data_IF_319749664694
#
_entry.id   IF_319749664694
#
_cell.length_a   1.000
_cell.length_b   1.000
_cell.length_c   1.000
_cell.angle_alpha   90.00
_cell.angle_beta   90.00
_cell.angle_gamma   90.00
#
_symmetry.space_group_name_H-M   'P 1'
#
loop_
_entity.id
_entity.type
_entity.pdbx_description
1 polymer ?
#
# COMPACT_ATOMS: atom_id res chain seq x y z
N UNK A 1 7.98 -22.60 27.31
CA UNK A 1 7.60 -21.34 26.32
C UNK A 1 7.15 -21.83 25.01
N UNK A 2 6.13 -22.44 24.52
CA UNK A 2 6.33 -22.63 23.40
C UNK A 2 6.10 -21.59 22.61
N UNK A 3 7.33 -21.47 21.46
CA UNK A 3 7.53 -20.36 20.60
C UNK A 3 6.24 -20.44 19.68
N UNK A 4 5.39 -19.61 19.87
CA UNK A 4 4.43 -18.91 18.37
C UNK A 4 5.08 -19.29 16.92
N UNK A 5 4.93 -19.86 16.15
CA UNK A 5 5.39 -19.26 15.14
C UNK A 5 4.65 -18.48 14.13
N UNK A 6 4.89 -17.42 13.55
CA UNK A 6 4.64 -16.73 12.60
C UNK A 6 4.70 -17.28 10.81
N UNK A 7 3.80 -17.78 10.89
CA UNK A 7 3.81 -18.31 9.69
C UNK A 7 4.06 -17.05 8.30
N UNK A 8 4.87 -17.52 7.32
CA UNK A 8 4.60 -16.62 6.03
C UNK A 8 3.52 -16.86 5.70
N UNK A 9 2.76 -16.21 4.25
CA UNK A 9 1.94 -16.57 3.77
C UNK A 9 2.30 -15.49 2.06
N UNK A 10 2.29 -16.01 0.76
CA UNK A 10 2.53 -15.21 -0.34
C UNK A 10 0.75 -15.47 -0.44
N UNK A 11 0.18 -14.40 -1.58
CA UNK A 11 -0.67 -14.13 -2.12
C UNK A 11 -1.45 -14.91 -2.87
N UNK A 12 -0.52 -15.88 -3.25
CA UNK A 12 -1.18 -16.91 -4.09
C UNK A 12 -1.48 -18.06 -3.44
N UNK A 13 -0.74 -18.26 -1.87
CA UNK A 13 -1.18 -19.38 -1.04
C UNK A 13 -2.74 -18.94 -0.17
N UNK A 14 -3.06 -17.88 -0.13
CA UNK A 14 -4.01 -17.45 0.82
C UNK A 14 -5.67 -18.56 0.42
N UNK A 15 -5.69 -19.01 -0.64
CA UNK A 15 -6.61 -20.59 -0.49
C UNK A 15 -6.16 -21.91 0.44
N UNK A 16 -5.14 -21.72 1.04
CA UNK A 16 -4.53 -23.16 2.09
C UNK A 16 -5.15 -22.37 3.23
N UNK A 17 -5.28 -21.07 3.82
CA UNK A 17 -5.75 -20.39 4.90
C UNK A 17 -6.79 -21.41 5.49
N UNK A 18 -6.88 -21.85 6.69
CA UNK A 18 -8.06 -21.93 7.79
C UNK A 18 -9.31 -21.42 7.35
N UNK A 19 -10.46 -21.95 7.04
CA UNK A 19 -11.80 -21.43 6.94
C UNK A 19 -12.33 -20.60 7.63
N UNK A 20 -11.77 -20.81 9.02
CA UNK A 20 -11.96 -19.93 10.53
C UNK A 20 -10.75 -18.73 9.95
N UNK A 21 -10.10 -18.84 9.38
CA UNK A 21 -8.85 -17.74 9.62
C UNK A 21 -9.54 -16.45 9.20
N UNK A 22 -9.78 -15.38 10.36
CA UNK A 22 -10.13 -14.15 10.00
C UNK A 22 -8.84 -13.12 9.30
N UNK A 23 -9.00 -12.20 8.34
CA UNK A 23 -8.23 -11.14 7.47
C UNK A 23 -8.14 -10.06 8.85
N UNK A 24 -7.50 -9.57 8.95
CA UNK A 24 -7.14 -8.53 10.35
C UNK A 24 -6.19 -7.38 8.86
N UNK A 25 -6.79 -6.38 8.40
CA UNK A 25 -6.26 -5.45 8.34
C UNK A 25 -5.75 -4.83 9.00
N UNK A 26 -4.28 -4.22 9.51
CA UNK A 26 -3.51 -3.43 10.09
C UNK A 26 -3.29 -1.53 9.66
N UNK A 27 -3.81 -1.62 9.08
CA UNK A 27 -3.25 -0.40 7.98
C UNK A 27 -4.44 0.98 8.78
N UNK A 28 -3.89 2.00 8.23
CA UNK A 28 -4.73 2.98 8.65
C UNK A 28 -5.90 2.98 7.68
N UNK A 29 -7.14 3.73 8.00
CA UNK A 29 -8.85 3.85 7.15
C UNK A 29 -8.74 4.38 6.05
N UNK A 30 -7.82 5.42 6.21
CA UNK A 30 -7.65 6.28 4.97
C UNK A 30 -6.42 5.13 3.58
N UNK A 31 -5.69 3.92 4.03
CA UNK A 31 -5.19 3.05 3.17
C UNK A 31 -5.88 1.98 3.18
N UNK A 32 -7.14 1.64 4.26
CA UNK A 32 -7.86 -0.20 3.70
C UNK A 32 -9.08 0.38 2.64
N UNK A 33 -9.62 2.05 2.64
CA UNK A 33 -10.52 2.53 1.59
C UNK A 33 -9.67 3.18 0.10
N UNK A 34 -8.33 3.07 0.33
CA UNK A 34 -7.06 3.62 -0.79
C UNK A 34 -7.32 2.89 -2.08
N UNK A 35 -6.80 3.25 -2.85
CA UNK A 35 -6.05 2.66 -4.19
C UNK A 35 -5.80 1.53 -4.13
N UNK A 36 -5.25 0.54 -2.84
CA UNK A 36 -4.70 -0.80 -2.94
C UNK A 36 -6.03 -1.09 -2.64
N UNK A 37 -6.85 -0.89 -2.41
CA UNK A 37 -8.15 -1.68 -2.11
C UNK A 37 -7.81 -2.69 -0.59
N UNK A 38 -8.64 -3.66 -0.52
CA UNK A 38 -8.44 -4.80 0.78
C UNK A 38 -8.50 -5.82 -0.01
N UNK A 39 -8.58 -7.03 0.66
CA UNK A 39 -8.67 -8.27 -0.05
C UNK A 39 -10.38 -8.68 0.77
N UNK A 40 -10.99 -9.33 -0.07
CA UNK A 40 -12.03 -9.46 0.77
C UNK A 40 -12.52 -10.10 1.41
N UNK A 41 -14.00 -9.84 2.84
CA UNK A 41 -13.27 -10.15 4.22
C UNK A 41 -12.76 -9.71 5.14
N UNK A 42 -11.96 -8.77 4.86
CA UNK A 42 -10.61 -8.06 5.75
C UNK A 42 -11.47 -7.00 6.34
N UNK A 43 -11.34 -7.24 8.03
CA UNK A 43 -11.88 -6.43 8.98
C UNK A 43 -10.19 -5.62 9.42
N UNK A 44 -10.97 -4.14 9.08
CA UNK A 44 -9.94 -3.19 9.80
C UNK A 44 -9.97 -3.09 11.03
N UNK A 45 -8.70 -3.34 11.64
CA UNK A 45 -8.17 -3.04 13.10
C UNK A 45 -6.56 -2.42 13.25
N UNK A 46 -6.59 -0.97 12.82
CA UNK A 46 -5.29 -0.52 13.07
C UNK A 46 -4.45 -1.27 14.00
N UNK A 47 -3.17 -0.72 13.30
CA UNK A 47 -1.84 -1.55 14.49
C UNK A 47 -2.04 -0.44 15.66
N UNK A 48 -2.47 0.70 16.08
CA UNK A 48 -2.42 1.44 16.62
C UNK A 48 -3.03 0.57 17.96
N UNK A 49 -4.47 0.47 17.49
CA UNK A 49 -5.68 -0.26 18.39
C UNK A 49 -5.93 -0.66 18.69
N UNK A 50 -4.86 -2.31 17.87
CA UNK A 50 -4.99 -3.29 17.90
C UNK A 50 -5.03 -4.23 18.79
N UNK A 51 -3.94 -4.15 19.67
CA UNK A 51 -3.38 -4.98 21.25
C UNK A 51 -4.98 -4.97 21.96
N UNK A 52 -6.03 -3.13 22.22
CA UNK A 52 -6.76 -3.48 22.63
C UNK A 52 -8.27 -4.01 22.20
N UNK A 53 -8.22 -3.61 20.80
CA UNK A 53 -9.53 -3.73 20.06
C UNK A 53 -9.31 -5.81 20.23
N UNK A 54 -8.04 -6.37 19.80
CA UNK A 54 -7.83 -8.32 20.27
C UNK A 54 -8.21 -8.47 21.83
N UNK A 55 -8.71 -8.22 22.44
CA UNK A 55 -8.37 -8.40 24.47
C UNK A 55 -9.43 -9.34 24.21
N UNK A 56 -10.71 -9.37 23.80
CA UNK A 56 -11.88 -10.31 23.45
C UNK A 56 -11.67 -10.90 22.94
N UNK A 57 -10.54 -11.43 21.64
CA UNK A 57 -11.08 -11.97 21.11
C UNK A 57 -9.93 -13.76 21.34
N UNK A 58 -10.39 -14.87 20.91
CA UNK A 58 -10.00 -16.17 21.18
C UNK A 58 -8.73 -16.22 20.72
N UNK A 59 -7.56 -16.91 21.28
CA UNK A 59 -6.24 -17.07 20.93
C UNK A 59 -5.95 -18.11 20.16
N UNK A 60 -6.64 -18.78 19.83
CA UNK A 60 -6.61 -20.02 19.00
C UNK A 60 -7.23 -20.00 17.79
N UNK A 61 -8.06 -19.12 17.18
CA UNK A 61 -8.16 -18.71 16.01
C UNK A 61 -7.20 -17.95 15.65
N UNK A 62 -7.53 -18.65 14.50
CA UNK A 62 -6.07 -17.95 12.98
C UNK A 62 -6.44 -16.79 12.72
N UNK A 63 -5.01 -15.88 12.76
CA UNK A 63 -5.12 -14.44 11.93
C UNK A 63 -4.27 -14.31 10.94
N UNK A 64 -4.85 -14.00 9.51
CA UNK A 64 -3.74 -13.50 8.91
C UNK A 64 -3.96 -11.88 8.89
N UNK A 65 -2.29 -11.27 8.99
CA UNK A 65 -2.55 -10.06 9.30
C UNK A 65 -1.74 -9.60 8.14
N UNK A 66 -2.90 -8.81 7.78
CA UNK A 66 -2.23 -7.59 6.19
C UNK A 66 -1.75 -6.18 6.63
N UNK A 67 -0.83 -5.90 5.89
CA UNK A 67 -0.55 -4.13 5.73
C UNK A 67 -0.37 -4.06 4.10
N UNK A 68 0.15 -2.44 4.16
CA UNK A 68 0.80 -2.34 2.86
C UNK A 68 1.67 -3.32 2.22
N UNK A 69 3.09 -3.60 3.18
CA UNK A 69 4.20 -4.23 2.61
C UNK A 69 4.13 -5.35 3.06
N UNK A 70 3.73 -5.86 3.99
CA UNK A 70 4.13 -6.99 4.97
C UNK A 70 5.04 -6.43 6.55
N UNK A 71 5.59 -5.17 6.66
CA UNK A 71 5.93 -5.03 7.45
C UNK A 71 5.54 -4.69 8.84
N UNK A 72 4.50 -4.08 8.89
CA UNK A 72 3.51 -3.52 9.80
C UNK A 72 2.94 -4.58 10.20
N UNK A 73 2.41 -5.71 9.09
CA UNK A 73 1.59 -6.78 10.04
C UNK A 73 2.32 -7.89 10.61
N UNK A 74 3.90 -7.60 10.38
CA UNK A 74 4.88 -8.39 10.61
C UNK A 74 4.79 -8.12 12.37
N UNK A 75 5.06 -6.91 12.18
CA UNK A 75 4.66 -5.83 13.78
C UNK A 75 3.93 -6.67 14.40
N UNK A 76 2.47 -5.81 13.87
CA UNK A 76 1.54 -6.73 14.53
C UNK A 76 1.76 -8.06 14.73
N UNK A 77 1.97 -9.38 14.21
CA UNK A 77 2.15 -10.72 14.74
C UNK A 77 2.86 -10.74 15.87
N UNK A 78 3.99 -9.81 16.08
CA UNK A 78 4.54 -10.27 16.92
C UNK A 78 3.86 -9.71 18.11
N UNK A 79 3.39 -8.55 18.32
CA UNK A 79 2.65 -7.82 19.39
C UNK A 79 1.74 -9.17 19.97
N UNK A 80 0.66 -9.62 18.67
CA UNK A 80 -0.16 -10.63 19.08
C UNK A 80 0.29 -11.92 19.70
N UNK A 81 1.57 -12.42 19.17
CA UNK A 81 2.22 -13.68 19.46
C UNK A 81 2.74 -13.33 21.40
N UNK A 82 2.99 -12.35 21.27
CA UNK A 82 3.08 -11.86 22.96
C UNK A 82 1.61 -11.54 23.93
N UNK A 83 0.89 -11.58 23.76
CA UNK A 83 -0.75 -11.37 23.87
C UNK A 83 -1.28 -12.97 23.76
N UNK A 84 -0.57 -14.01 23.31
CA UNK A 84 -0.82 -15.59 23.55
C UNK A 84 -1.82 -15.98 22.50
N UNK A 85 -1.67 -15.78 21.28
CA UNK A 85 -2.29 -15.86 19.73
C UNK A 85 -1.06 -17.24 19.58
N UNK A 86 -1.84 -18.26 18.63
CA UNK A 86 -1.18 -19.18 18.85
C UNK A 86 -1.58 -19.56 17.61
N UNK A 87 -2.26 -19.02 16.28
CA UNK A 87 -2.02 -19.41 15.03
C UNK A 87 -2.29 -17.98 14.06
N UNK A 88 -1.11 -17.76 13.83
CA UNK A 88 -0.71 -16.27 13.14
C UNK A 88 -0.09 -16.11 11.57
N UNK A 89 -0.83 -15.66 10.82
CA UNK A 89 -0.21 -15.51 9.43
C UNK A 89 0.21 -13.94 9.11
N UNK A 90 0.90 -13.72 8.21
CA UNK A 90 1.73 -12.99 7.97
C UNK A 90 1.83 -12.72 6.26
N UNK A 91 1.02 -11.95 5.69
CA UNK A 91 0.70 -11.64 4.18
C UNK A 91 2.12 -10.97 3.44
N UNK A 92 3.22 -11.86 2.79
CA UNK A 92 4.18 -11.28 2.59
C UNK A 92 3.88 -10.27 1.59
N UNK A 93 4.68 -9.36 1.33
CA UNK A 93 4.81 -8.04 0.37
C UNK A 93 3.06 -7.60 0.86
N UNK A 94 2.25 -7.52 1.73
CA UNK A 94 1.21 -6.78 1.94
C UNK A 94 0.35 -6.74 1.10
N UNK A 95 -0.56 -5.84 0.68
CA UNK A 95 -1.67 -5.44 -0.34
C UNK A 95 -0.71 -5.30 -1.97
N UNK A 96 0.28 -4.91 -1.85
CA UNK A 96 1.48 -4.34 -3.09
C UNK A 96 1.40 -5.86 -3.54
N UNK A 97 1.82 -6.79 -3.15
CA UNK A 97 2.15 -8.18 -3.60
C UNK A 97 0.33 -8.68 -4.11
N UNK A 98 -0.44 -8.74 -3.09
CA UNK A 98 -1.62 -9.26 -3.87
C UNK A 98 -2.24 -8.40 -5.12
N UNK A 99 -1.99 -6.92 -4.98
CA UNK A 99 -2.53 -5.88 -6.75
C UNK A 99 -1.22 -7.04 -7.70
N UNK A 100 0.42 -7.16 -7.81
CA UNK A 100 0.71 -7.51 -8.51
C UNK A 100 0.56 -9.04 -8.84
N UNK A 101 0.35 -9.41 -8.15
CA UNK A 101 -0.51 -11.19 -8.27
C UNK A 101 -1.72 -11.59 -8.39
N UNK A 102 -2.52 -9.95 -9.25
CA UNK A 102 -3.39 -9.95 -9.97
C UNK A 102 -5.01 -10.45 -9.36
N UNK A 103 -4.89 -10.50 -8.05
CA UNK A 103 -6.09 -11.04 -7.02
C UNK A 103 -6.76 -9.69 -6.95
N UNK A 104 -8.28 -10.59 -6.85
CA UNK A 104 -9.51 -9.97 -6.76
C UNK A 104 -9.00 -8.96 -5.15
N UNK A 105 -9.40 -7.62 -5.41
CA UNK A 105 -9.59 -6.73 -3.92
C UNK A 105 -10.73 -5.83 -4.13
N UNK A 106 -11.50 -5.50 -3.17
CA UNK A 106 -12.30 -4.32 -2.81
C UNK A 106 -12.11 -3.29 -2.47
N UNK A 107 -12.98 -2.37 -2.31
CA UNK A 107 -13.07 -0.65 -1.89
C UNK A 107 -13.43 0.49 -2.68
N UNK A 108 -13.80 1.29 -1.95
CA UNK A 108 -14.26 2.54 -3.27
C UNK A 108 -13.39 3.01 -3.74
N UNK A 109 -11.72 3.01 -2.93
CA UNK A 109 -10.84 3.99 -3.64
C UNK A 109 -10.03 2.50 -4.94
N UNK A 110 -10.78 1.76 -5.48
CA UNK A 110 -9.85 0.76 -6.41
C UNK A 110 -10.65 1.35 -8.14
N UNK A 111 -9.34 1.54 -8.56
CA UNK A 111 -9.64 2.22 -9.87
C UNK A 111 -9.94 0.96 -11.01
N UNK A 112 -10.40 0.61 -11.93
CA UNK A 112 -10.79 -0.46 -12.73
C UNK A 112 -9.42 -1.21 -13.51
N UNK A 113 -9.16 0.47 -13.64
CA UNK A 113 -7.25 -0.02 -14.72
C UNK A 113 -6.37 1.39 -14.20
N UNK A 114 -5.23 1.32 -14.33
CA UNK A 114 -4.42 2.11 -14.08
C UNK A 114 -3.27 1.87 -15.08
N UNK A 115 -3.31 3.02 -16.55
CA UNK A 115 -2.80 2.86 -17.21
C UNK A 115 -1.38 3.94 -16.77
N UNK A 116 -0.58 3.91 -17.83
CA UNK A 116 0.81 4.78 -17.62
C UNK A 116 0.70 6.09 -17.69
N UNK A 117 -0.81 6.56 -18.75
CA UNK A 117 -0.94 8.09 -18.54
C UNK A 117 -1.78 8.22 -17.39
N UNK A 118 -2.90 7.92 -17.00
CA UNK A 118 -3.35 8.12 -15.66
C UNK A 118 -2.61 8.48 -14.72
N UNK A 119 -1.19 7.58 -14.15
CA UNK A 119 -0.30 7.62 -13.82
C UNK A 119 0.84 8.86 -13.45
N UNK A 120 1.04 9.48 -14.72
CA UNK A 120 1.17 10.38 -14.92
C UNK A 120 0.71 11.30 -14.92
N UNK A 121 -0.79 11.39 -15.01
CA UNK A 121 -1.84 12.82 -15.30
C UNK A 121 -1.93 12.85 -13.41
N UNK A 122 -2.38 11.81 -12.67
CA UNK A 122 -2.12 12.00 -11.28
C UNK A 122 -1.08 12.27 -10.48
N UNK A 123 0.28 12.27 -11.21
CA UNK A 123 1.34 12.82 -10.58
C UNK A 123 1.41 14.58 -10.80
N UNK A 124 0.92 14.51 -11.84
CA UNK A 124 1.02 16.02 -12.30
C UNK A 124 -0.04 16.93 -11.38
N UNK A 125 -1.12 16.26 -11.05
CA UNK A 125 -2.22 16.75 -10.23
C UNK A 125 -1.85 16.71 -8.97
N UNK A 126 -0.82 15.75 -8.14
CA UNK A 126 -0.25 15.83 -6.71
C UNK A 126 0.73 16.95 -6.58
N UNK A 127 1.69 16.63 -8.10
CA UNK A 127 3.02 17.73 -8.00
C UNK A 127 2.28 18.97 -7.59
N UNK A 128 1.04 19.80 -8.31
CA UNK A 128 0.07 20.75 -8.21
C UNK A 128 -0.32 20.95 -6.79
N UNK A 129 -0.82 19.81 -6.26
CA UNK A 129 -1.39 20.14 -4.83
C UNK A 129 -0.33 20.23 -3.85
N UNK A 130 0.66 19.61 -3.85
CA UNK A 130 1.47 19.07 -2.91
C UNK A 130 2.29 21.10 -2.99
N UNK A 131 2.40 21.99 -3.63
CA UNK A 131 2.72 22.94 -4.51
C UNK A 131 1.68 24.05 -4.53
N UNK A 132 0.66 23.77 -4.32
CA UNK A 132 0.18 24.81 -4.94
C UNK A 132 -0.53 25.49 -4.11
N UNK A 133 0.06 25.63 -2.78
CA UNK A 133 -0.22 26.68 -1.82
C UNK A 133 0.77 27.88 -1.87
N UNK A 134 1.39 27.48 -2.80
CA UNK A 134 2.80 28.86 -3.44
C UNK A 134 2.11 29.52 -4.84
N UNK A 135 2.09 30.86 -4.86
CA UNK A 135 2.25 31.17 -6.19
C UNK A 135 2.92 31.41 -7.57
N UNK A 136 4.27 30.85 -6.82
CA UNK A 136 5.47 30.55 -8.11
C UNK A 136 6.20 29.09 -7.69
N UNK A 137 5.53 27.58 -7.59
CA UNK A 137 6.12 26.91 -7.43
C UNK A 137 7.26 26.78 -7.90
N UNK A 138 8.41 26.23 -7.83
CA UNK A 138 10.11 26.17 -7.93
C UNK A 138 10.28 24.83 -8.56
N UNK A 139 9.23 24.37 -9.06
CA UNK A 139 9.17 23.37 -9.89
C UNK A 139 8.77 23.13 -11.04
N UNK A 140 8.40 24.04 -11.59
CA UNK A 140 7.94 24.82 -13.13
C UNK A 140 9.11 23.68 -14.19
N UNK A 141 10.06 23.08 -13.72
CA UNK A 141 10.75 22.59 -15.01
C UNK A 141 10.42 20.98 -14.63
N UNK A 142 10.67 20.57 -13.80
CA UNK A 142 10.00 18.95 -12.98
C UNK A 142 8.56 18.48 -13.82
N UNK A 143 7.44 20.19 -13.35
CA UNK A 143 6.16 19.84 -13.83
C UNK A 143 5.90 19.85 -15.28
N UNK A 144 6.63 21.20 -16.20
CA UNK A 144 7.09 20.74 -17.78
C UNK A 144 7.36 19.50 -18.44
N UNK A 145 8.24 18.44 -17.56
CA UNK A 145 9.02 17.61 -17.83
C UNK A 145 7.77 16.19 -17.64
N UNK A 146 7.42 16.41 -16.66
CA UNK A 146 6.38 15.50 -16.20
C UNK A 146 4.96 15.87 -17.63
N UNK A 147 4.74 16.98 -17.66
CA UNK A 147 3.75 16.72 -18.47
C UNK A 147 3.77 16.69 -20.06
N UNK A 148 5.29 17.19 -20.31
CA UNK A 148 5.97 16.49 -22.02
C UNK A 148 5.88 14.50 -22.33
N UNK A 149 6.03 14.08 -21.11
CA UNK A 149 5.52 12.21 -20.89
C UNK A 149 4.71 12.22 -21.65
N UNK A 150 4.12 11.42 -23.24
CA UNK A 150 3.27 11.16 -23.95
C UNK A 150 2.95 9.43 -23.04
N UNK A 151 4.05 8.73 -22.81
CA UNK A 151 3.75 7.36 -22.61
C UNK A 151 5.07 7.04 -21.58
N UNK A 152 5.03 7.54 -20.21
CA UNK A 152 6.10 7.01 -19.32
C UNK A 152 5.57 5.70 -18.93
N UNK A 153 7.05 4.71 -19.70
CA UNK A 153 7.54 3.63 -18.30
C UNK A 153 7.75 3.69 -16.76
N UNK A 154 6.71 2.35 -16.01
CA UNK A 154 7.20 2.66 -14.64
C UNK A 154 8.09 2.70 -13.69
N UNK A 155 9.37 2.68 -14.65
CA UNK A 155 10.77 3.17 -13.88
C UNK A 155 11.06 4.57 -14.23
N UNK A 156 10.36 5.42 -15.11
CA UNK A 156 10.33 6.25 -15.46
C UNK A 156 9.73 7.16 -14.14
N UNK A 157 8.50 6.52 -13.97
CA UNK A 157 7.78 7.24 -12.93
C UNK A 157 7.66 7.14 -11.81
N UNK A 158 8.64 6.19 -11.64
CA UNK A 158 9.00 6.29 -10.00
C UNK A 158 10.39 7.13 -9.79
N UNK A 159 11.48 7.53 -10.61
CA UNK A 159 12.34 8.28 -10.66
C UNK A 159 11.55 9.44 -10.81
N UNK A 160 10.92 10.10 -11.15
CA UNK A 160 9.79 11.47 -11.27
C UNK A 160 9.92 11.93 -9.99
N UNK A 161 8.54 10.50 -9.37
CA UNK A 161 8.28 10.39 -7.98
C UNK A 161 9.54 10.34 -6.90
N UNK A 162 10.88 10.16 -6.83
CA UNK A 162 12.12 10.03 -6.36
C UNK A 162 12.73 11.93 -6.40
N UNK A 163 12.50 12.14 -7.31
CA UNK A 163 13.13 13.68 -7.77
C UNK A 163 11.88 14.42 -7.06
N UNK A 164 10.84 14.48 -7.52
CA UNK A 164 9.57 15.09 -6.80
C UNK A 164 10.03 15.30 -5.36
N UNK A 165 9.65 14.53 -4.16
CA UNK A 165 10.21 14.06 -2.91
C UNK A 165 11.70 14.61 -2.63
N UNK A 166 12.34 14.67 -3.25
CA UNK A 166 13.78 15.30 -2.89
C UNK A 166 13.81 17.13 -2.92
N UNK A 167 13.02 17.09 -4.52
CA UNK A 167 13.12 18.35 -4.60
C UNK A 167 11.76 19.30 -3.25
N UNK A 168 10.77 18.18 -2.95
CA UNK A 168 9.82 19.22 -2.34
C UNK A 168 10.41 18.81 -0.36
N UNK A 169 11.46 17.99 -0.02
CA UNK A 169 12.02 18.46 0.88
C UNK A 169 13.08 19.69 0.73
N UNK A 170 13.80 19.96 0.04
CA UNK A 170 14.90 20.73 0.02
C UNK A 170 14.38 22.34 -0.46
N UNK A 171 12.78 22.33 -0.71
CA UNK A 171 12.03 23.59 -0.75
C UNK A 171 11.32 23.92 0.47
N UNK A 172 11.50 22.64 1.49
CA UNK A 172 10.71 23.40 2.95
C UNK A 172 9.67 23.03 3.20
N UNK A 173 8.46 22.21 2.09
CA UNK A 173 7.53 21.66 2.27
C UNK A 173 6.98 21.02 3.43
N UNK A 174 6.07 20.74 4.25
CA UNK A 174 5.39 20.02 5.29
C UNK A 174 5.65 18.34 4.85
N UNK A 175 6.80 17.67 6.03
CA UNK A 175 6.94 15.80 5.49
C UNK A 175 5.92 15.27 5.54
N UNK A 176 5.17 15.57 6.25
CA UNK A 176 3.67 14.87 6.26
C UNK A 176 2.99 15.04 4.87
N UNK A 177 3.13 15.86 4.59
CA UNK A 177 2.37 16.56 2.97
C UNK A 177 3.03 15.63 2.08
N UNK A 178 4.75 15.80 2.14
CA UNK A 178 5.02 14.78 0.93
C UNK A 178 5.13 13.36 1.21
N UNK A 179 5.51 12.53 1.91
CA UNK A 179 5.10 11.12 2.57
C UNK A 179 4.04 10.95 2.24
N UNK A 180 2.74 11.62 2.57
CA UNK A 180 1.16 11.07 1.84
C UNK A 180 0.95 11.21 0.41
N UNK A 181 1.75 12.35 -0.14
CA UNK A 181 2.01 12.04 -2.04
C UNK A 181 2.59 11.01 -2.33
N UNK A 182 3.97 10.99 -2.02
CA UNK A 182 4.95 10.00 -2.26
C UNK A 182 4.17 8.71 -2.01
N UNK A 183 3.38 8.23 -0.63
CA UNK A 183 2.78 6.94 -0.83
C UNK A 183 1.96 6.68 -1.96
N UNK A 184 0.77 7.87 -2.13
CA UNK A 184 -0.10 7.30 -2.55
C UNK A 184 0.01 7.20 -4.47
N UNK A 185 1.33 8.27 -4.64
CA UNK A 185 2.24 7.87 -6.11
C UNK A 185 2.51 6.57 -6.12
N UNK A 186 3.42 5.84 -5.12
CA UNK A 186 4.06 5.01 -5.16
C UNK A 186 3.01 3.47 -5.44
N UNK A 187 1.47 4.04 -4.54
CA UNK A 187 0.78 2.46 -4.67
C UNK A 187 0.18 2.95 -6.18
N UNK A 188 -0.16 4.39 -6.70
CA UNK A 188 -1.06 4.12 -7.99
C UNK A 188 0.02 3.20 -8.65
N UNK A 189 1.64 3.91 -9.23
CA UNK A 189 2.44 3.31 -9.80
C UNK A 189 2.52 1.43 -9.83
N UNK A 190 2.14 1.11 -8.59
CA UNK A 190 2.03 -0.04 -8.51
C UNK A 190 1.18 -0.78 -8.81
N UNK A 191 -0.03 -0.09 -9.30
CA UNK A 191 -1.10 -1.31 -9.87
C UNK A 191 -1.20 -0.60 -11.55
N UNK A 192 0.00 -0.14 -11.63
CA UNK A 192 0.18 -0.18 -13.21
C UNK A 192 0.17 -1.61 -14.12
N UNK A 193 -0.88 -1.68 -14.65
CA UNK A 193 -1.28 -2.90 -15.53
C UNK A 193 0.62 -3.21 -16.29
N UNK A 194 0.81 -4.50 -16.43
CA UNK A 194 2.11 -4.93 -16.95
C UNK A 194 1.73 -5.17 -18.19
N UNK A 195 2.18 -4.33 -19.03
CA UNK A 195 2.34 -4.27 -20.67
C UNK A 195 2.36 -5.86 -20.88
N UNK A 196 1.50 -6.63 -21.42
CA UNK A 196 1.75 -7.61 -22.00
C UNK A 196 2.60 -7.57 -22.79
N UNK A 197 3.59 -7.86 -23.13
CA UNK A 197 4.92 -7.84 -24.71
C UNK A 197 3.89 -8.44 -24.96
N UNK A 198 3.46 -8.90 -26.40
CA UNK A 198 2.76 -9.28 -27.26
C UNK A 198 3.49 -10.30 -27.29
N UNK A 199 3.56 -11.71 -27.19
CA UNK A 199 5.07 -13.01 -27.70
C UNK A 199 5.05 -12.65 -29.04
N UNK A 200 6.93 -12.45 -28.99
CA UNK A 200 7.43 -12.05 -30.42
C UNK A 200 7.34 -12.77 -31.64
#
# INVERSE_FOLDING_TARGET
>A
MSSTWIYPIRPQELGTLPPSARRIDVREPAEFDGLLGRLPGSELVPLATLLDATVPWPRDVPLLLICRSGARSMKAARLLAEQGFTSLYNLEGGMLAVNEAGLTVEGPGVPPRVSAGHARDALCVATRELYGALPSPPCESLFEKLSAFSHPERASLFQAIERLGSRARADGLPEEAIDRTLRRMRDLISLLEHREVPPS
#
